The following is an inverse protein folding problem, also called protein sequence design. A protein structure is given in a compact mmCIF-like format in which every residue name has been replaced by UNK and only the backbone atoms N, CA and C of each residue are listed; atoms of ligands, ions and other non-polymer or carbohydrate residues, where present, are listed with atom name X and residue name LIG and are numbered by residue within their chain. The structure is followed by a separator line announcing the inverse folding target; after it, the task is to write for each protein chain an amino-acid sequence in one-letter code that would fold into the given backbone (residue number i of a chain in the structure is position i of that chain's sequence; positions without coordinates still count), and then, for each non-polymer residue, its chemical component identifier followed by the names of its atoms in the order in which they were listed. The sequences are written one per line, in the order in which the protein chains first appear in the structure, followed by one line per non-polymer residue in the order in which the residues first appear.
data_IF_820578350544
#
_entry.id   IF_820578350544
#
_cell.length_a   1.000
_cell.length_b   1.000
_cell.length_c   1.000
_cell.angle_alpha   90.00
_cell.angle_beta   90.00
_cell.angle_gamma   90.00
#
_symmetry.space_group_name_H-M   'P 1'
#
loop_
_entity.id
_entity.type
_entity.pdbx_description
1 polymer ?
#
# COMPACT_ATOMS: atom_id res chain seq x y z
N UNK A 1 7.17 -32.74 -5.09
CA UNK A 1 7.62 -31.62 -4.68
C UNK A 1 6.62 -31.19 -4.03
N UNK A 2 6.71 -30.66 -2.35
CA UNK A 2 6.44 -29.66 -1.88
C UNK A 2 5.61 -28.67 -2.47
N UNK A 3 4.86 -28.10 -2.23
CA UNK A 3 3.85 -26.79 -2.65
C UNK A 3 5.43 -25.53 -1.92
N UNK A 4 5.82 -24.68 -2.83
CA UNK A 4 6.84 -23.96 -2.10
C UNK A 4 6.02 -23.17 -1.04
N UNK A 5 6.79 -23.33 0.32
CA UNK A 5 6.35 -22.40 1.49
C UNK A 5 6.16 -20.97 1.53
N UNK A 6 4.95 -20.44 1.47
CA UNK A 6 4.57 -19.05 1.46
C UNK A 6 4.05 -18.35 2.68
N UNK A 7 4.18 -17.05 2.93
CA UNK A 7 3.69 -16.43 3.94
C UNK A 7 3.21 -15.17 3.42
N UNK A 8 1.98 -14.51 4.50
CA UNK A 8 1.35 -13.06 4.01
C UNK A 8 2.65 -12.04 4.37
N UNK A 9 2.42 -11.12 3.76
CA UNK A 9 2.74 -9.47 3.85
C UNK A 9 2.00 -8.96 4.05
N UNK A 10 2.10 -8.06 5.45
CA UNK A 10 0.91 -7.19 6.05
C UNK A 10 1.85 -5.63 6.16
N UNK A 11 1.64 -4.67 5.24
CA UNK A 11 2.52 -3.54 5.46
C UNK A 11 1.43 -2.27 5.91
N UNK A 12 1.53 -1.65 6.64
CA UNK A 12 0.97 -0.46 7.38
C UNK A 12 1.46 0.73 7.40
N UNK A 13 1.73 2.01 6.81
CA UNK A 13 2.30 3.18 6.25
C UNK A 13 1.17 4.20 7.47
N UNK A 14 1.14 4.21 8.34
CA UNK A 14 0.65 5.19 9.59
C UNK A 14 0.91 7.13 9.27
N UNK A 15 0.59 7.78 8.98
CA UNK A 15 1.01 9.10 9.29
C UNK A 15 -0.31 10.38 9.48
N UNK A 16 -0.09 11.57 9.11
CA UNK A 16 -0.88 12.69 9.38
C UNK A 16 -1.77 12.83 8.52
N UNK A 17 -2.91 13.16 8.92
CA UNK A 17 -3.83 13.22 7.73
C UNK A 17 -3.94 13.56 5.93
N UNK A 18 -4.13 12.46 5.30
CA UNK A 18 -3.87 12.21 4.25
C UNK A 18 -5.51 13.23 3.35
N UNK A 19 -5.11 14.32 2.53
CA UNK A 19 -5.98 14.78 2.20
C UNK A 19 -7.39 13.82 0.94
N UNK A 20 -8.56 13.83 1.85
CA UNK A 20 -9.77 12.46 0.84
C UNK A 20 -9.26 12.27 -0.82
N UNK A 21 -9.12 13.65 -1.45
CA UNK A 21 -9.30 13.74 -2.46
C UNK A 21 -7.58 12.50 -2.82
N UNK A 22 -6.89 12.46 -2.16
CA UNK A 22 -5.32 11.18 -2.64
C UNK A 22 -5.65 10.55 -2.52
N UNK A 23 -6.50 9.99 -1.14
CA UNK A 23 -6.31 8.37 -0.83
C UNK A 23 -6.57 7.48 -1.88
N UNK A 24 -7.64 7.43 -2.88
CA UNK A 24 -8.02 6.27 -3.41
C UNK A 24 -6.49 6.16 -4.55
N UNK A 25 -6.02 7.36 -5.29
CA UNK A 25 -4.82 7.37 -6.00
C UNK A 25 -3.85 6.88 -5.17
N UNK A 26 -3.88 6.88 -3.70
CA UNK A 26 -2.39 6.75 -2.87
C UNK A 26 -2.89 4.89 -3.12
N UNK A 27 -3.65 4.50 -2.58
CA UNK A 27 -4.01 3.11 -2.20
C UNK A 27 -3.98 2.14 -3.62
N UNK A 28 -4.46 3.29 -4.45
CA UNK A 28 -4.07 2.19 -5.76
C UNK A 28 -2.59 1.91 -6.41
N UNK A 29 -1.71 3.34 -6.40
CA UNK A 29 -0.50 3.25 -6.14
C UNK A 29 0.22 2.54 -5.45
N UNK A 30 0.05 2.59 -4.27
CA UNK A 30 0.93 1.41 -3.16
C UNK A 30 0.52 0.14 -3.73
N UNK A 31 -0.70 -0.47 -3.67
CA UNK A 31 -1.07 -1.91 -4.17
C UNK A 31 -0.11 -2.09 -5.50
N UNK A 32 0.04 -1.15 -6.84
CA UNK A 32 0.14 -1.41 -8.17
C UNK A 32 1.78 -1.78 -8.45
N UNK A 33 2.55 -0.58 -6.86
CA UNK A 33 4.38 -0.72 -7.34
C UNK A 33 4.40 -1.44 -6.14
N UNK A 34 4.05 -2.47 -5.37
CA UNK A 34 4.24 -3.33 -4.50
C UNK A 34 4.00 -4.40 -5.19
N UNK A 35 2.95 -4.91 -5.84
CA UNK A 35 2.62 -5.76 -6.54
C UNK A 35 3.98 -6.30 -7.80
N UNK A 36 4.31 -4.93 -8.72
CA UNK A 36 5.22 -4.59 -9.67
C UNK A 36 7.09 -5.08 -8.98
N UNK A 37 6.96 -4.68 -7.72
CA UNK A 37 8.51 -5.10 -6.72
C UNK A 37 8.43 -6.26 -6.72
N UNK A 38 7.20 -7.28 -6.06
CA UNK A 38 7.01 -8.43 -5.79
C UNK A 38 7.28 -9.35 -6.55
N UNK A 39 7.35 -9.21 -7.54
CA UNK A 39 7.56 -9.76 -8.96
C UNK A 39 8.81 -9.86 -9.52
N UNK A 40 9.08 -8.29 -9.44
CA UNK A 40 10.44 -8.54 -9.83
C UNK A 40 11.67 -9.10 -9.06
N UNK A 41 11.59 -8.68 -7.63
CA UNK A 41 11.92 -9.59 -6.83
C UNK A 41 11.79 -10.82 -6.58
N UNK A 42 11.08 -11.96 -7.34
CA UNK A 42 10.47 -13.18 -7.43
C UNK A 42 9.90 -13.91 -6.37
N UNK A 43 9.44 -12.71 -5.77
CA UNK A 43 8.85 -13.00 -4.13
C UNK A 43 7.22 -13.93 -4.48
N UNK A 44 6.93 -13.69 -5.40
CA UNK A 44 5.67 -14.69 -5.95
C UNK A 44 5.75 -16.06 -6.70
N UNK A 45 4.63 -16.81 -6.33
CA UNK A 45 4.58 -18.15 -6.80
C UNK A 45 5.14 -17.91 -8.52
N UNK A 46 5.67 -18.87 -9.61
CA UNK A 46 5.75 -19.08 -10.59
C UNK A 46 4.46 -18.89 -11.05
N UNK A 47 4.12 -18.23 -12.38
CA UNK A 47 2.62 -17.91 -13.01
C UNK A 47 1.96 -16.90 -12.27
N UNK A 48 1.84 -16.35 -11.05
CA UNK A 48 0.96 -16.40 -9.91
C UNK A 48 0.85 -14.72 -10.46
N UNK A 49 -0.46 -14.36 -10.67
CA UNK A 49 -0.91 -13.08 -10.74
C UNK A 49 -0.69 -12.38 -9.32
N UNK A 50 -0.02 -11.32 -9.05
CA UNK A 50 -0.12 -10.41 -7.75
C UNK A 50 -1.44 -9.92 -7.08
N UNK A 51 -1.47 -11.09 -5.76
CA UNK A 51 -2.89 -10.51 -5.45
C UNK A 51 -1.95 -9.60 -3.79
N UNK A 52 -2.41 -8.39 -4.26
CA UNK A 52 -2.68 -6.90 -3.06
C UNK A 52 -3.78 -6.52 -3.55
N UNK A 53 -3.91 -7.10 -1.77
CA UNK A 53 -5.02 -6.23 -1.56
C UNK A 53 -4.69 -4.82 -0.70
N UNK A 54 -5.64 -3.96 -0.85
CA UNK A 54 -5.31 -2.47 -0.18
C UNK A 54 -6.41 -2.00 0.89
N UNK A 55 -6.01 -1.23 1.52
CA UNK A 55 -7.19 -0.86 2.50
C UNK A 55 -6.59 1.00 2.95
N UNK A 56 -7.58 1.99 3.01
CA UNK A 56 -6.76 2.99 3.55
C UNK A 56 -7.74 4.16 4.04
N UNK A 57 -7.16 4.85 5.30
CA UNK A 57 -8.09 5.90 5.83
C UNK A 57 -7.18 7.06 6.01
N UNK A 58 -7.74 8.16 6.71
CA UNK A 58 -7.17 9.73 6.37
C UNK A 58 -5.89 9.50 6.92
N UNK A 59 -5.72 8.48 8.24
CA UNK A 59 -4.24 8.02 8.84
C UNK A 59 -3.83 6.97 8.52
N UNK A 60 -4.29 6.42 7.34
CA UNK A 60 -3.04 4.80 6.91
C UNK A 60 -2.98 4.51 6.18
N UNK A 61 -2.09 4.10 5.66
CA UNK A 61 -2.27 2.67 4.21
C UNK A 61 -1.90 1.70 4.14
N UNK A 62 -3.03 0.71 3.91
CA UNK A 62 -2.56 -0.71 4.31
C UNK A 62 -2.53 -1.56 3.30
N UNK A 63 -1.91 -2.35 3.24
CA UNK A 63 -1.72 -3.55 2.27
C UNK A 63 -1.50 -4.97 2.78
N UNK A 64 -2.06 -5.78 2.21
CA UNK A 64 -2.12 -6.97 2.89
C UNK A 64 -2.13 -8.12 1.28
N UNK A 65 -0.57 -8.93 1.17
CA UNK A 65 -0.05 -10.01 0.43
C UNK A 65 -0.26 -10.92 0.78
N UNK A 66 -1.24 -12.06 0.78
CA UNK A 66 -1.54 -13.05 1.21
C UNK A 66 -0.88 -14.43 0.78
N UNK A 67 -0.05 -14.18 -0.33
CA UNK A 67 0.94 -15.33 -0.69
C UNK A 67 2.67 -15.14 -1.32
N UNK A 68 3.00 -14.53 -0.25
CA UNK A 68 4.69 -14.13 -0.87
C UNK A 68 5.67 -15.77 -0.31
N UNK A 69 6.47 -16.06 -1.46
CA UNK A 69 7.50 -17.42 -1.24
C UNK A 69 8.56 -16.76 -0.04
N UNK A 70 8.49 -17.79 0.88
CA UNK A 70 9.64 -17.29 2.51
C UNK A 70 10.98 -17.09 1.72
N UNK A 71 11.24 -17.80 0.50
CA UNK A 71 12.64 -17.75 -0.46
C UNK A 71 12.67 -17.45 -1.65
N UNK A 72 13.44 -16.49 -2.06
CA UNK A 72 13.65 -16.33 -3.63
C UNK A 72 13.73 -17.85 -4.22
N UNK A 73 13.21 -18.22 -5.34
CA UNK A 73 14.05 -19.33 -6.22
C UNK A 73 15.00 -19.21 -6.74
N UNK A 74 16.03 -20.12 -6.83
CA UNK A 74 17.30 -19.68 -7.37
C UNK A 74 17.29 -19.43 -8.67
N UNK A 75 18.25 -18.98 -9.38
CA UNK A 75 18.43 -18.26 -10.29
C UNK A 75 19.97 -18.59 -11.29
N UNK A 76 19.65 -19.62 -12.66
CA UNK A 76 20.89 -19.63 -13.36
C UNK A 76 20.94 -18.55 -14.40
N UNK A 77 21.84 -17.43 -14.44
CA UNK A 77 21.75 -16.90 -15.26
C UNK A 77 23.11 -17.05 -16.44
N UNK A 78 22.84 -17.30 -17.36
CA UNK A 78 24.15 -17.76 -18.03
C UNK A 78 24.03 -16.12 -18.83
N UNK A 79 25.98 -16.24 -18.31
CA UNK A 79 26.62 -15.19 -19.04
C UNK A 79 27.25 -15.14 -20.18
N UNK A 80 27.46 -14.42 -20.95
CA UNK A 80 28.36 -14.18 -22.35
C UNK A 80 29.30 -14.06 -21.88
N UNK A 81 30.60 -15.21 -22.14
CA UNK A 81 32.13 -14.52 -22.62
C UNK A 81 32.42 -14.16 -23.73
N UNK A 82 33.89 -14.14 -23.94
CA UNK A 82 34.70 -13.76 -24.72
C UNK A 82 34.52 -15.02 -25.92
N UNK A 83 34.69 -15.11 -27.68
CA UNK A 83 34.52 -15.15 -29.24
C UNK A 83 35.61 -16.66 -28.22
N UNK A 84 35.30 -17.57 -28.64
CA UNK A 84 35.82 -18.84 -28.76
C UNK A 84 37.44 -18.85 -29.34
N UNK A 85 37.91 -18.74 -30.51
CA UNK A 85 39.02 -17.93 -31.32
C UNK A 85 40.02 -17.22 -30.16
N UNK A 86 39.34 -16.14 -29.22
CA UNK A 86 40.09 -14.92 -28.22
C UNK A 86 40.56 -15.79 -27.20
N UNK A 87 39.70 -16.63 -27.08
CA UNK A 87 39.78 -17.58 -25.67
C UNK A 87 40.38 -18.58 -25.72
N UNK A 88 40.74 -19.09 -26.13
CA UNK A 88 41.67 -20.10 -26.43
C UNK A 88 42.99 -19.61 -28.10
N UNK A 89 44.44 -20.65 -26.90
CA UNK A 89 45.37 -20.64 -28.33
C UNK A 89 44.99 -21.56 -29.40
N UNK A 90 46.57 -21.37 -30.36
CA UNK A 90 46.00 -22.69 -31.88
C UNK A 90 46.71 -24.21 -30.49
N UNK A 91 47.09 -24.01 -29.44
CA UNK A 91 47.43 -25.61 -28.87
C UNK A 91 46.19 -25.44 -28.25
N UNK A 92 44.93 -24.88 -27.84
CA UNK A 92 43.89 -25.41 -27.01
C UNK A 92 44.25 -25.04 -25.57
N UNK A 93 44.89 -24.11 -25.30
CA UNK A 93 45.43 -23.75 -23.77
C UNK A 93 44.46 -22.33 -23.81
N UNK A 94 43.90 -22.04 -22.47
CA UNK A 94 43.11 -20.99 -21.83
C UNK A 94 43.85 -19.51 -22.46
N UNK A 95 43.42 -18.80 -22.99
CA UNK A 95 44.14 -17.31 -23.12
C UNK A 95 43.58 -16.42 -21.72
N UNK A 96 44.49 -14.98 -21.57
CA UNK A 96 44.06 -14.73 -20.34
C UNK A 96 42.86 -13.77 -20.71
N UNK A 97 42.11 -13.72 -21.75
CA UNK A 97 40.83 -13.33 -21.78
C UNK A 97 39.54 -14.50 -21.18
N UNK A 98 39.51 -16.09 -21.42
CA UNK A 98 39.41 -17.05 -20.77
C UNK A 98 39.43 -17.15 -19.14
N UNK A 99 40.66 -16.51 -18.63
CA UNK A 99 40.98 -16.45 -17.53
C UNK A 99 40.22 -15.28 -17.05
N UNK A 100 41.17 -14.38 -17.01
CA UNK A 100 39.59 -13.05 -16.81
C UNK A 100 38.30 -13.06 -16.88
N UNK A 101 37.56 -13.87 -17.56
CA UNK A 101 36.13 -14.17 -17.66
C UNK A 101 35.66 -15.30 -16.40
N UNK A 102 36.38 -16.02 -16.82
CA UNK A 102 36.39 -17.29 -15.33
C UNK A 102 36.55 -16.18 -13.89
N UNK A 103 37.71 -15.67 -13.58
CA UNK A 103 37.67 -14.93 -12.35
C UNK A 103 37.20 -14.06 -11.80
N UNK A 104 36.42 -13.04 -13.22
CA UNK A 104 35.36 -11.92 -13.28
C UNK A 104 33.69 -12.43 -11.97
N UNK A 105 33.60 -14.18 -12.92
CA UNK A 105 32.66 -14.57 -12.71
C UNK A 105 32.84 -15.86 -11.37
N UNK A 106 34.20 -15.55 -10.58
CA UNK A 106 34.45 -16.29 -9.55
C UNK A 106 34.24 -18.13 -10.07
N UNK A 107 34.26 -18.31 -11.31
CA UNK A 107 34.66 -19.82 -11.86
C UNK A 107 36.08 -19.96 -11.82
N UNK A 108 35.94 -20.99 -12.81
CA UNK A 108 37.14 -22.06 -13.19
C UNK A 108 37.07 -21.87 -14.92
N UNK A 109 38.15 -22.27 -15.32
CA UNK A 109 38.04 -22.21 -17.10
C UNK A 109 37.40 -23.13 -17.18
N UNK A 110 37.36 -24.47 -16.69
CA UNK A 110 36.72 -25.76 -16.74
C UNK A 110 35.26 -25.46 -16.68
N UNK A 111 34.95 -24.59 -15.90
CA UNK A 111 33.05 -24.39 -15.75
C UNK A 111 33.03 -23.89 -17.38
N UNK A 112 33.53 -22.99 -17.66
CA UNK A 112 32.99 -22.71 -19.32
C UNK A 112 32.48 -23.70 -20.03
N UNK A 113 31.57 -23.15 -20.54
CA UNK A 113 30.75 -23.81 -21.93
C UNK A 113 30.64 -23.43 -23.10
N UNK A 114 31.12 -23.70 -23.92
CA UNK A 114 31.23 -23.18 -25.54
C UNK A 114 29.60 -23.34 -25.89
N UNK A 115 28.96 -22.10 -26.66
CA UNK A 115 27.80 -21.49 -26.99
C UNK A 115 27.82 -20.98 -28.52
N UNK A 116 26.78 -21.08 -29.24
CA UNK A 116 27.13 -20.71 -31.02
C UNK A 116 25.80 -19.71 -31.05
N UNK A 117 25.63 -18.52 -31.04
CA UNK A 117 24.84 -17.57 -31.75
C UNK A 117 25.30 -16.58 -33.01
N UNK A 118 24.36 -16.07 -33.84
CA UNK A 118 24.74 -15.19 -34.83
C UNK A 118 26.14 -14.98 -35.48
N UNK A 119 26.63 -14.58 -34.37
CA UNK A 119 27.93 -13.80 -34.56
C UNK A 119 29.02 -14.83 -34.18
N UNK A 120 28.59 -15.96 -33.83
CA UNK A 120 29.63 -17.29 -33.85
C UNK A 120 29.93 -18.23 -32.69
N UNK A 121 30.86 -18.58 -32.17
CA UNK A 121 30.81 -19.71 -31.07
C UNK A 121 31.65 -18.52 -30.25
N UNK A 122 31.10 -18.60 -28.92
CA UNK A 122 31.80 -17.75 -27.29
C UNK A 122 31.65 -19.11 -26.56
N UNK A 123 32.45 -18.58 -25.60
CA UNK A 123 32.34 -18.63 -23.98
C UNK A 123 31.42 -18.33 -23.48
N UNK A 124 30.62 -19.32 -22.67
CA UNK A 124 29.39 -18.58 -21.66
C UNK A 124 30.10 -20.00 -20.37
N UNK A 125 29.04 -19.11 -19.40
CA UNK A 125 29.08 -19.58 -17.57
C UNK A 125 27.62 -19.04 -17.51
N UNK A 126 27.09 -20.24 -16.91
CA UNK A 126 26.05 -20.31 -16.22
C UNK A 126 26.45 -20.41 -14.71
N UNK A 127 26.40 -18.85 -14.25
CA UNK A 127 25.97 -18.42 -12.89
C UNK A 127 24.95 -18.43 -12.00
N UNK A 128 25.10 -19.60 -10.93
CA UNK A 128 24.37 -19.94 -10.01
C UNK A 128 24.03 -18.63 -8.96
N UNK A 129 22.87 -18.34 -8.79
CA UNK A 129 22.38 -17.38 -8.06
C UNK A 129 21.80 -17.77 -6.86
N UNK A 130 22.20 -18.13 -5.21
CA UNK A 130 20.57 -18.76 -4.36
C UNK A 130 19.93 -18.14 -4.36
N UNK A 131 18.88 -18.34 -3.69
CA UNK A 131 17.89 -16.93 -3.49
C UNK A 131 17.80 -17.08 -2.25
N UNK A 132 17.63 -15.12 -1.90
CA UNK A 132 18.11 -14.92 -0.67
C UNK A 132 16.41 -14.79 0.14
N UNK A 133 16.33 -15.14 1.35
CA UNK A 133 14.99 -14.65 2.55
C UNK A 133 14.28 -13.82 2.03
N UNK A 134 13.04 -14.01 2.30
CA UNK A 134 11.92 -12.55 1.59
C UNK A 134 11.84 -11.60 2.46
N UNK A 135 12.17 -11.57 3.88
CA UNK A 135 12.84 -10.41 4.59
C UNK A 135 14.29 -9.83 4.23
N UNK A 136 14.66 -10.42 3.92
CA UNK A 136 16.06 -9.82 3.25
C UNK A 136 15.86 -8.79 2.19
N UNK A 137 14.78 -9.15 1.26
CA UNK A 137 14.97 -8.82 0.15
C UNK A 137 13.70 -7.47 0.93
N UNK A 138 12.82 -7.90 1.34
CA UNK A 138 11.90 -7.17 1.62
C UNK A 138 12.56 -5.44 1.91
N UNK A 139 12.97 -5.77 2.68
CA UNK A 139 14.07 -4.65 4.22
C UNK A 139 14.50 -4.02 2.72
N UNK A 140 14.77 -4.55 1.38
CA UNK A 140 15.96 -3.41 0.50
C UNK A 140 14.31 -2.95 -0.87
N UNK A 141 13.08 -3.47 -0.55
CA UNK A 141 12.10 -3.11 -1.79
C UNK A 141 11.47 -2.26 -1.25
N UNK A 142 11.09 -2.50 0.10
CA UNK A 142 9.59 -1.69 0.02
C UNK A 142 10.08 -0.43 0.82
N UNK A 143 11.47 0.35 1.32
CA UNK A 143 11.80 1.37 1.11
C UNK A 143 11.98 2.12 -0.12
N UNK A 144 12.14 1.47 -0.95
CA UNK A 144 11.90 1.84 -2.50
C UNK A 144 10.31 2.11 -3.42
N UNK A 145 9.71 1.02 -2.71
CA UNK A 145 8.15 1.35 -3.36
C UNK A 145 7.53 2.45 -2.21
N UNK A 146 7.76 2.53 -1.13
CA UNK A 146 7.55 4.11 -0.19
C UNK A 146 7.72 5.29 -0.98
N UNK A 147 9.36 5.15 -1.18
CA UNK A 147 10.28 6.81 -1.62
C UNK A 147 9.59 6.63 -3.19
N UNK A 148 9.16 5.99 -4.01
CA UNK A 148 8.22 5.98 -5.71
C UNK A 148 7.20 7.09 -5.28
N UNK A 149 6.88 6.54 -4.20
CA UNK A 149 5.32 7.06 -4.42
C UNK A 149 5.15 8.53 -4.81
N UNK A 150 4.26 8.75 -5.52
CA UNK A 150 4.19 10.42 -6.09
C UNK A 150 2.33 11.13 -5.71
N UNK A 151 2.44 12.17 -5.23
CA UNK A 151 1.25 12.43 -4.83
C UNK A 151 1.05 13.92 -5.05
N UNK A 152 -0.30 14.40 -5.82
CA UNK A 152 -0.14 16.08 -6.37
C UNK A 152 0.28 16.81 -5.50
N UNK A 153 0.63 17.13 -3.74
CA UNK A 153 0.81 17.81 -3.63
C UNK A 153 2.00 17.04 -2.09
N UNK A 154 2.94 17.30 -2.30
CA UNK A 154 4.64 16.50 -1.31
C UNK A 154 4.53 17.91 0.48
N UNK A 155 5.05 17.11 1.42
CA UNK A 155 5.73 17.74 2.31
C UNK A 155 6.88 17.18 2.16
N UNK A 156 7.65 18.65 2.96
CA UNK A 156 9.10 17.77 3.50
C UNK A 156 9.11 18.48 5.30
N UNK A 157 9.47 17.07 6.01
CA UNK A 157 9.65 17.89 7.28
C UNK A 157 11.25 17.08 7.82
N UNK A 158 11.71 16.51 7.03
CA UNK A 158 13.11 16.18 7.65
C UNK A 158 14.17 16.98 6.74
N UNK A 159 13.81 18.53 6.70
CA UNK A 159 15.07 19.03 5.44
C UNK A 159 14.42 18.74 4.02
N UNK A 160 14.72 19.91 3.40
CA UNK A 160 14.70 19.54 1.68
C UNK A 160 15.56 18.14 0.83
N UNK A 161 16.28 17.73 1.66
CA UNK A 161 17.03 16.53 1.01
C UNK A 161 16.89 15.13 1.64
N UNK A 162 15.42 15.20 2.68
CA UNK A 162 14.88 14.00 2.92
C UNK A 162 14.14 13.55 1.78
N UNK A 163 13.48 12.03 2.53
CA UNK A 163 12.33 11.72 1.35
C UNK A 163 10.74 12.30 1.97
N UNK A 164 10.17 12.54 0.90
CA UNK A 164 9.04 13.36 0.86
C UNK A 164 7.76 12.28 0.79
N UNK A 165 6.45 12.92 1.68
CA UNK A 165 5.23 11.36 1.45
C UNK A 165 4.42 12.90 1.53
N UNK A 166 3.18 12.39 1.44
CA UNK A 166 1.77 13.41 1.20
C UNK A 166 1.69 14.05 2.49
N UNK A 167 1.94 13.37 3.60
CA UNK A 167 1.73 13.82 5.13
C UNK A 167 2.92 13.12 5.84
N UNK A 168 3.72 13.92 7.06
CA UNK A 168 4.49 13.30 7.76
C UNK A 168 4.20 11.78 8.09
N UNK A 169 5.38 10.88 8.05
CA UNK A 169 4.83 9.44 8.80
C UNK A 169 5.04 9.48 10.13
N UNK A 170 4.35 8.85 10.88
CA UNK A 170 4.25 8.71 12.22
C UNK A 170 4.99 6.96 13.08
N UNK A 171 4.21 6.26 12.15
CA UNK A 171 4.55 4.54 12.34
C UNK A 171 4.50 3.89 10.93
N UNK A 172 5.60 2.60 11.10
CA UNK A 172 5.23 1.89 10.29
C UNK A 172 5.47 0.55 10.47
N UNK A 173 4.30 -0.77 10.26
CA UNK A 173 4.36 -1.69 10.58
C UNK A 173 4.55 -2.48 9.30
N UNK A 174 5.35 -3.55 9.45
CA UNK A 174 5.60 -4.87 8.30
C UNK A 174 5.66 -6.26 8.70
N UNK A 175 4.93 -6.78 9.06
CA UNK A 175 4.94 -7.96 9.20
C UNK A 175 4.85 -9.22 8.07
N UNK A 176 5.99 -10.29 7.82
CA UNK A 176 5.81 -11.27 7.00
C UNK A 176 5.30 -12.82 8.11
N UNK A 177 4.85 -13.74 7.78
CA UNK A 177 4.21 -14.98 8.14
C UNK A 177 2.52 -15.27 7.99
N UNK A 178 2.34 -15.73 9.05
CA UNK A 178 0.79 -16.58 9.27
C UNK A 178 0.18 -16.68 10.39
N UNK A 179 -1.29 -15.92 10.58
CA UNK A 179 -1.45 -15.69 11.66
C UNK A 179 -0.79 -15.07 12.80
N UNK A 180 -1.12 -15.46 13.64
CA UNK A 180 0.06 -15.07 14.81
C UNK A 180 1.48 -15.72 14.97
N UNK A 181 1.94 -16.30 13.67
CA UNK A 181 3.93 -16.46 13.62
C UNK A 181 4.00 -15.38 12.60
N UNK A 182 4.55 -14.38 13.08
CA UNK A 182 5.17 -13.84 12.09
C UNK A 182 6.49 -12.92 12.68
N UNK A 183 6.90 -12.67 11.34
CA UNK A 183 8.39 -11.73 11.91
C UNK A 183 8.17 -10.23 11.44
N UNK A 184 8.48 -9.24 12.02
CA UNK A 184 9.00 -7.84 11.62
C UNK A 184 9.95 -7.44 10.55
N UNK A 185 9.63 -7.15 8.93
CA UNK A 185 10.62 -6.67 8.30
C UNK A 185 11.57 -5.35 8.62
N UNK A 186 12.47 -5.27 9.09
CA UNK A 186 13.34 -4.41 9.81
C UNK A 186 13.58 -3.00 8.57
N UNK A 187 13.28 -2.35 8.78
CA UNK A 187 13.49 -1.08 7.53
C UNK A 187 12.63 -0.09 8.39
N UNK A 188 13.62 1.44 7.65
CA UNK A 188 13.72 2.63 7.92
C UNK A 188 12.83 3.55 6.76
N UNK A 189 12.31 4.41 6.96
CA UNK A 189 11.59 5.09 5.87
C UNK A 189 10.92 6.56 6.37
N UNK A 190 11.67 7.82 6.11
CA UNK A 190 11.57 8.97 6.13
C UNK A 190 11.81 9.07 7.68
N UNK A 191 12.90 8.55 8.37
CA UNK A 191 13.09 8.68 9.76
C UNK A 191 12.08 8.09 10.88
N UNK A 192 11.27 6.71 10.30
CA UNK A 192 10.40 5.75 11.24
C UNK A 192 11.18 4.66 10.91
N UNK A 193 11.68 4.19 11.81
CA UNK A 193 11.78 2.34 11.93
C UNK A 193 10.30 1.47 12.05
N UNK A 194 10.51 0.25 11.56
CA UNK A 194 9.07 -0.86 11.51
C UNK A 194 9.16 -0.87 12.77
N UNK A 195 7.64 -1.49 13.51
CA UNK A 195 7.67 -2.12 14.30
C UNK A 195 6.60 -3.14 14.58
N UNK A 196 5.97 -3.91 15.51
CA UNK A 196 5.40 -4.57 15.61
C UNK A 196 3.72 -3.92 15.97
N UNK A 197 3.53 -2.70 15.93
CA UNK A 197 2.25 -1.84 16.30
C UNK A 197 1.81 -1.00 15.68
N UNK A 198 0.71 -0.59 15.86
CA UNK A 198 -0.38 -0.30 14.96
C UNK A 198 -0.90 1.15 16.23
N UNK A 199 -1.94 2.03 15.62
CA UNK A 199 -2.58 2.63 16.48
C UNK A 199 -4.14 2.99 16.24
N UNK A 200 -4.82 3.24 17.41
CA UNK A 200 -6.43 3.31 17.14
C UNK A 200 -7.19 4.52 16.51
N UNK A 201 -8.30 5.08 16.80
CA UNK A 201 -8.25 6.12 16.57
C UNK A 201 -8.33 7.29 16.91
N UNK A 202 -7.90 8.37 16.83
CA UNK A 202 -7.21 9.61 17.30
C UNK A 202 -7.68 9.59 18.35
N UNK A 203 -9.01 9.78 18.73
CA UNK A 203 -9.92 10.56 19.75
C UNK A 203 -10.21 9.84 20.99
N UNK A 204 -9.74 8.19 20.58
CA UNK A 204 -10.16 7.21 21.29
C UNK A 204 -8.39 7.30 22.42
N UNK A 205 -7.18 7.16 22.05
CA UNK A 205 -6.15 6.77 22.15
C UNK A 205 -5.13 7.39 21.67
N UNK A 206 -4.23 7.29 22.35
CA UNK A 206 -2.73 7.70 21.41
C UNK A 206 -1.80 6.58 21.91
N UNK A 207 -2.17 6.05 22.11
CA UNK A 207 -0.94 4.37 23.00
C UNK A 207 -0.89 3.45 22.08
N UNK A 208 0.15 3.40 21.65
CA UNK A 208 0.75 2.43 20.38
C UNK A 208 -0.19 0.54 21.06
N UNK A 209 -0.72 -0.21 19.99
CA UNK A 209 -1.23 -1.36 20.12
C UNK A 209 -0.78 -2.23 19.50
N UNK A 210 -0.09 -3.31 20.10
CA UNK A 210 0.75 -4.52 19.96
C UNK A 210 -0.06 -5.57 18.89
N UNK A 211 0.44 -5.65 17.67
CA UNK A 211 -0.02 -6.02 16.63
C UNK A 211 0.40 -7.71 17.69
N UNK A 212 -0.79 -8.55 17.63
CA UNK A 212 -0.56 -10.34 17.93
C UNK A 212 -0.82 -11.05 16.54
N UNK A 213 -1.86 -10.56 15.44
CA UNK A 213 -2.37 -11.55 14.76
C UNK A 213 -2.33 -10.79 13.49
N UNK A 214 -1.77 -10.95 12.02
CA UNK A 214 -1.77 -10.61 10.61
C UNK A 214 -2.70 -9.96 10.18
N UNK A 215 -4.36 -10.54 10.70
CA UNK A 215 -5.56 -9.93 10.71
C UNK A 215 -6.00 -8.60 10.99
N UNK A 216 -5.09 -7.45 11.14
CA UNK A 216 -5.51 -6.05 11.36
C UNK A 216 -6.78 -5.54 11.09
N UNK A 217 -7.66 -5.95 10.94
CA UNK A 217 -8.88 -5.47 10.07
C UNK A 217 -9.55 -5.77 11.73
N UNK A 218 -9.83 -6.98 12.36
CA UNK A 218 -10.37 -6.67 13.55
C UNK A 218 -9.97 -6.20 14.87
N UNK A 219 -8.56 -6.29 14.94
CA UNK A 219 -8.00 -5.29 15.91
C UNK A 219 -8.06 -3.85 15.57
N UNK A 220 -8.17 -3.03 14.48
CA UNK A 220 -8.63 -1.98 14.47
C UNK A 220 -10.27 -1.40 14.48
N UNK A 221 -10.54 -2.08 14.22
CA UNK A 221 -12.30 -2.09 14.16
C UNK A 221 -12.87 -2.10 15.97
N UNK A 222 -11.91 -2.72 16.54
CA UNK A 222 -12.27 -2.96 18.54
C UNK A 222 -11.44 -0.86 18.79
N UNK A 223 -10.81 -0.97 17.93
CA UNK A 223 -10.13 0.56 18.35
C UNK A 223 -10.96 2.03 17.17
N UNK A 224 -11.95 1.63 17.21
CA UNK A 224 -12.59 2.59 16.26
C UNK A 224 -12.26 2.94 15.06
N UNK A 225 -11.76 1.80 14.62
CA UNK A 225 -11.13 2.17 12.79
C UNK A 225 -11.36 1.07 11.83
N UNK A 226 -12.58 1.74 10.95
CA UNK A 226 -13.10 0.53 9.89
C UNK A 226 -12.21 1.09 8.76
N UNK A 227 -10.78 0.12 8.43
CA UNK A 227 -9.89 0.55 7.25
C UNK A 227 -10.61 0.71 5.84
N UNK A 228 -11.63 -0.21 5.86
CA UNK A 228 -12.52 -0.78 4.49
C UNK A 228 -13.56 0.91 4.26
N UNK A 229 -12.91 1.37 2.68
CA UNK A 229 -14.33 2.21 2.36
C UNK A 229 -15.42 1.82 2.62
N UNK A 230 -15.55 0.95 1.67
CA UNK A 230 -16.95 0.17 1.75
C UNK A 230 -17.60 0.16 3.19
N UNK A 231 -17.51 -0.06 3.93
CA UNK A 231 -17.39 -0.56 5.59
C UNK A 231 -17.46 0.60 6.05
N UNK A 232 -17.13 1.71 5.88
CA UNK A 232 -16.99 3.12 6.23
C UNK A 232 -18.55 3.84 5.72
N UNK A 233 -18.66 3.54 4.55
CA UNK A 233 -19.69 4.19 3.54
C UNK A 233 -21.09 3.47 4.57
N UNK A 234 -20.95 2.04 4.70
CA UNK A 234 -22.20 1.02 5.04
C UNK A 234 -22.56 1.54 6.38
N UNK A 235 -21.82 1.67 7.46
CA UNK A 235 -21.89 2.28 8.64
C UNK A 235 -22.39 3.52 8.48
N UNK A 236 -21.44 4.71 8.19
CA UNK A 236 -22.63 6.29 7.64
C UNK A 236 -23.82 6.37 7.45
N UNK A 237 -24.36 5.53 6.33
CA UNK A 237 -25.59 5.43 6.10
C UNK A 237 -26.48 5.00 6.72
N UNK A 238 -25.79 3.65 7.44
CA UNK A 238 -26.71 2.64 8.73
C UNK A 238 -27.06 4.02 9.39
N UNK A 239 -26.27 4.75 9.85
CA UNK A 239 -26.14 5.71 11.24
C UNK A 239 -27.12 7.04 10.64
N UNK A 240 -27.09 7.55 9.45
CA UNK A 240 -28.11 8.52 8.98
C UNK A 240 -29.24 8.17 8.77
N UNK A 241 -29.47 7.16 8.61
CA UNK A 241 -30.90 6.55 8.45
C UNK A 241 -31.76 6.58 9.47
N UNK A 242 -30.93 5.55 10.72
CA UNK A 242 -31.04 5.70 12.12
C UNK A 242 -31.24 7.15 12.59
N UNK A 243 -30.62 8.45 12.13
CA UNK A 243 -30.61 9.48 12.88
C UNK A 243 -32.20 10.16 12.16
N UNK A 244 -32.57 9.59 11.23
CA UNK A 244 -34.06 9.85 10.43
C UNK A 244 -34.75 9.06 10.74
N UNK A 245 -35.06 8.22 11.54
CA UNK A 245 -35.89 7.09 11.76
C UNK A 245 -37.45 7.92 12.64
N UNK A 246 -38.04 7.59 11.90
CA UNK A 246 -39.29 7.95 12.70
C UNK A 246 -40.33 9.59 12.03
N UNK A 247 -38.93 9.72 11.15
CA UNK A 247 -39.37 11.41 10.49
C UNK A 247 -39.62 11.13 9.33
N UNK A 248 -40.63 11.86 8.39
CA UNK A 248 -40.64 12.11 6.88
C UNK A 248 -39.52 12.49 6.13
N UNK A 249 -38.37 12.85 6.81
CA UNK A 249 -37.20 13.20 6.14
C UNK A 249 -36.08 11.99 5.43
N UNK A 250 -35.40 12.66 4.48
CA UNK A 250 -33.95 11.94 4.23
C UNK A 250 -33.09 13.09 3.44
N UNK A 251 -31.77 11.85 3.86
CA UNK A 251 -30.71 13.08 2.92
C UNK A 251 -30.59 13.46 1.41
N UNK A 252 -30.27 14.65 0.97
CA UNK A 252 -30.27 14.89 -0.21
C UNK A 252 -28.91 13.84 -0.90
N UNK A 253 -29.31 12.97 -1.77
CA UNK A 253 -28.68 12.23 -2.51
C UNK A 253 -27.25 12.94 -2.81
N UNK A 254 -25.79 12.84 -2.42
CA UNK A 254 -24.83 13.13 -2.80
C UNK A 254 -23.61 12.41 -3.12
N UNK A 255 -23.49 11.76 -3.80
CA UNK A 255 -21.79 10.69 -4.24
C UNK A 255 -20.65 11.32 -4.16
N UNK A 256 -20.61 12.39 -4.09
CA UNK A 256 -18.95 13.25 -4.02
C UNK A 256 -18.78 13.21 -2.50
N UNK A 257 -20.14 13.86 -2.12
CA UNK A 257 -19.73 13.97 -0.09
C UNK A 257 -20.19 12.67 0.21
N UNK A 258 -20.76 11.70 -0.37
CA UNK A 258 -20.44 10.33 0.31
C UNK A 258 -18.99 9.82 0.30
N UNK A 259 -18.89 9.86 -0.73
CA UNK A 259 -16.93 9.71 -1.10
C UNK A 259 -15.90 10.89 -0.33
N UNK A 260 -16.21 12.24 -0.30
CA UNK A 260 -15.55 12.66 0.75
C UNK A 260 -15.66 12.12 2.42
N UNK A 261 -16.80 12.23 2.69
CA UNK A 261 -17.20 11.40 4.09
C UNK A 261 -15.87 10.33 4.56
N UNK A 262 -16.37 9.05 3.62
CA UNK A 262 -15.63 7.71 3.33
C UNK A 262 -14.31 8.53 3.47
N UNK A 263 -13.25 9.02 2.81
CA UNK A 263 -12.36 8.99 2.48
C UNK A 263 -11.50 9.98 3.82
N UNK A 264 -12.64 10.85 4.96
CA UNK A 264 -12.54 12.09 5.73
C UNK A 264 -12.21 11.43 6.77
N UNK A 265 -12.85 9.88 7.16
CA UNK A 265 -13.33 9.49 8.71
C UNK A 265 -12.12 8.19 8.25
N UNK A 266 -12.01 7.15 10.03
CA UNK A 266 -11.90 6.71 10.51
C UNK A 266 -12.77 5.81 10.89
N UNK A 267 -13.78 6.16 12.00
CA UNK A 267 -15.35 6.23 12.11
C UNK A 267 -16.07 7.25 12.04
N UNK A 268 -17.07 6.78 10.83
CA UNK A 268 -17.96 7.84 11.12
C UNK A 268 -19.04 8.11 11.85
N UNK A 269 -19.21 9.17 12.53
CA UNK A 269 -20.12 9.60 13.68
C UNK A 269 -21.64 10.37 13.00
N UNK A 270 -22.36 10.73 12.47
CA UNK A 270 -23.24 10.84 12.13
C UNK A 270 -23.91 12.21 13.52
N UNK A 271 -24.65 13.19 12.92
CA UNK A 271 -25.19 13.85 13.49
C UNK A 271 -25.99 14.56 13.06
N UNK A 272 -26.86 14.99 13.32
CA UNK A 272 -28.52 16.30 12.85
C UNK A 272 -27.85 17.32 13.56
N UNK A 273 -28.50 18.25 12.53
CA UNK A 273 -28.16 20.29 13.04
C UNK A 273 -29.50 21.06 12.59
N UNK A 274 -29.88 21.70 12.95
CA UNK A 274 -30.96 22.72 12.42
C UNK A 274 -30.12 23.84 12.38
N UNK A 275 -31.00 24.95 11.34
CA UNK A 275 -30.48 25.88 11.14
C UNK A 275 -31.90 27.20 10.79
N UNK A 276 -32.14 28.39 10.97
CA UNK A 276 -32.78 29.31 10.98
C UNK A 276 -33.85 29.17 9.75
N UNK A 277 -35.01 28.60 9.88
CA UNK A 277 -36.22 28.89 8.70
C UNK A 277 -36.50 29.70 7.99
N UNK A 278 -36.01 30.71 8.30
CA UNK A 278 -35.93 31.97 7.06
C UNK A 278 -35.11 31.96 6.07
N UNK A 279 -33.66 31.16 6.15
CA UNK A 279 -33.20 30.89 5.05
C UNK A 279 -33.65 30.34 4.12
N UNK A 280 -34.48 29.30 4.41
CA UNK A 280 -35.48 28.53 2.93
C UNK A 280 -36.18 29.43 1.90
N UNK A 281 -36.07 31.10 2.31
CA UNK A 281 -36.23 31.47 1.35
C UNK A 281 -35.05 31.97 0.42
N UNK A 282 -33.97 31.27 0.69
CA UNK A 282 -33.05 31.44 -0.95
C UNK A 282 -33.51 29.86 -1.77
N UNK A 283 -32.58 30.34 -2.89
CA UNK A 283 -32.86 29.23 -3.74
C UNK A 283 -32.43 28.09 -2.92
N UNK A 284 -33.06 26.79 -3.72
CA UNK A 284 -32.41 25.61 -3.28
C UNK A 284 -30.68 25.14 -3.18
N UNK A 285 -30.82 25.14 -4.86
CA UNK A 285 -29.36 25.08 -5.17
C UNK A 285 -28.38 25.94 -4.19
N UNK A 286 -28.62 27.02 -3.82
CA UNK A 286 -27.75 28.00 -3.24
C UNK A 286 -27.40 27.38 -1.93
N UNK A 287 -28.17 26.73 -1.40
CA UNK A 287 -28.26 26.33 0.39
C UNK A 287 -27.22 24.51 0.40
N UNK A 288 -28.26 23.87 -0.68
CA UNK A 288 -27.38 22.72 -1.10
C UNK A 288 -26.16 22.74 -1.52
N UNK A 289 -25.66 23.92 -2.33
CA UNK A 289 -24.53 24.29 -2.40
C UNK A 289 -23.32 24.50 -1.43
N UNK A 290 -23.72 25.72 -0.83
CA UNK A 290 -23.38 25.73 0.18
C UNK A 290 -22.91 24.93 2.01
N UNK A 291 -24.07 23.66 1.51
CA UNK A 291 -24.32 22.76 2.53
C UNK A 291 -22.58 21.65 2.14
N UNK A 292 -22.94 21.72 0.56
CA UNK A 292 -22.19 20.67 0.42
C UNK A 292 -20.84 21.25 0.11
N UNK A 293 -20.09 22.05 -0.25
CA UNK A 293 -18.88 22.36 -1.10
C UNK A 293 -18.16 23.53 0.28
N UNK A 294 -18.68 24.00 0.88
CA UNK A 294 -18.28 24.61 2.30
C UNK A 294 -18.24 23.99 3.24
N UNK A 295 -19.10 23.67 3.82
CA UNK A 295 -19.48 22.78 5.36
C UNK A 295 -19.27 21.65 4.77
N UNK A 296 -19.67 20.94 3.98
CA UNK A 296 -19.64 19.03 4.03
C UNK A 296 -20.93 18.83 4.36
N UNK A 297 -21.71 19.32 4.88
CA UNK A 297 -23.08 18.75 5.27
C UNK A 297 -23.69 18.13 3.75
N UNK A 298 -24.59 17.21 4.45
CA UNK A 298 -25.63 16.33 3.39
C UNK A 298 -26.48 17.54 4.14
N UNK A 299 -27.69 18.04 2.93
CA UNK A 299 -28.90 18.45 2.91
C UNK A 299 -30.00 17.44 3.86
N UNK A 300 -30.82 18.29 4.09
CA UNK A 300 -32.60 16.84 4.16
C UNK A 300 -33.28 17.57 3.61
N UNK A 301 -34.03 16.83 3.11
CA UNK A 301 -35.39 16.52 2.30
C UNK A 301 -36.85 16.47 2.81
N UNK A 302 -37.77 16.39 3.04
CA UNK A 302 -38.96 15.83 3.21
C UNK A 302 -39.33 14.73 2.07
N UNK A 303 -39.87 13.84 2.09
CA UNK A 303 -40.59 12.78 0.61
C UNK A 303 -41.09 13.60 -0.10
N UNK A 304 -41.71 15.07 -0.43
CA UNK A 304 -41.92 15.71 -1.66
C UNK A 304 -40.90 16.36 -2.19
N UNK A 305 -39.72 16.40 -1.38
CA UNK A 305 -38.45 16.75 -2.27
C UNK A 305 -37.75 18.53 -1.46
N UNK A 306 -38.84 18.98 -0.79
CA UNK A 306 -38.70 20.21 -0.31
C UNK A 306 -37.48 19.86 1.14
N UNK A 307 -36.72 21.23 0.97
CA UNK A 307 -35.42 21.18 1.88
C UNK A 307 -35.95 21.37 3.02
N UNK A 308 -35.69 20.79 4.26
CA UNK A 308 -35.72 21.15 5.26
C UNK A 308 -34.94 21.87 6.06
N UNK A 309 -35.13 22.57 7.23
CA UNK A 309 -34.12 23.49 8.09
C UNK A 309 -33.47 22.41 8.77
N UNK A 310 -33.04 21.48 8.10
CA UNK A 310 -31.45 20.62 9.01
C UNK A 310 -30.43 20.11 7.93
N UNK A 311 -29.60 19.96 8.62
CA UNK A 311 -28.52 19.29 7.93
C UNK A 311 -28.21 17.91 8.86
N UNK A 312 -27.18 17.33 7.97
CA UNK A 312 -26.55 16.08 8.62
C UNK A 312 -25.19 16.40 8.41
N UNK A 313 -24.25 16.60 9.29
CA UNK A 313 -22.43 16.31 9.13
C UNK A 313 -22.44 15.07 9.76
N UNK A 314 -20.72 14.96 9.08
CA UNK A 314 -20.36 13.03 9.72
C UNK A 314 -19.21 13.51 10.59
N UNK A 315 -18.96 13.55 11.65
CA UNK A 315 -18.06 13.64 12.80
C UNK A 315 -17.16 12.39 12.41
N UNK A 316 -15.30 12.15 12.81
CA UNK A 316 -14.81 11.40 12.49
C UNK A 316 -14.36 11.57 14.90
N UNK A 317 -15.07 10.10 14.83
CA UNK A 317 -15.21 10.50 16.73
C UNK A 317 -15.04 8.73 16.81
#
# INVERSE_FOLDING_TARGET
MSAPETSALVLEIGCEEIPARFLEGAERQLGERLGLALRGARLLPQDAVPVVKTASTPRRLLVYAPALLRQQPGRVTKVMGPPVKAAFDKEGKPTRAAESFAAKNNANVSDLKRTTNEKGEYLALNVSEPGRSAIQVLVEILPIVLGGMSFPKNMYWTAKAGPYFVRPVRWILALLGDGSDFEVVPFEFAGVKTGSFTYGHRLQGSEPVAVTDLNLDILLEKHLVAVHGPARRKRAQEEIKALLEGSESKPVVDEWLDTWVVNSTEWPAPLIGSFDPRYLALPREVLVTVMRDHQKYFAVEDTAGNLQPQFITVLNV
#
